data_IF_883675513980
#
_entry.id   IF_883675513980
#
_cell.length_a   1.000
_cell.length_b   1.000
_cell.length_c   1.000
_cell.angle_alpha   90.00
_cell.angle_beta   90.00
_cell.angle_gamma   90.00
#
_symmetry.space_group_name_H-M   'P 1'
#
loop_
_entity.id
_entity.type
_entity.pdbx_description
1 polymer ?
#
# COMPACT_ATOMS: atom_id res chain seq x y z
N UNK A 1 24.43 9.05 48.96
CA UNK A 1 24.65 9.38 47.71
C UNK A 1 24.11 8.76 46.83
N UNK A 2 24.36 7.20 46.68
CA UNK A 2 24.13 5.89 46.54
C UNK A 2 22.72 5.38 46.18
N UNK A 3 21.98 5.61 47.32
CA UNK A 3 20.57 6.08 46.90
C UNK A 3 19.63 6.81 45.81
N UNK A 4 20.56 8.04 46.17
CA UNK A 4 20.31 9.41 44.74
C UNK A 4 20.34 8.70 43.59
N UNK A 5 21.74 8.18 43.23
CA UNK A 5 22.30 7.52 41.86
C UNK A 5 21.50 6.79 41.42
N UNK A 6 21.11 5.73 42.36
CA UNK A 6 19.85 4.17 42.23
C UNK A 6 19.05 5.08 41.81
N UNK A 7 17.92 5.96 42.32
CA UNK A 7 16.99 6.76 41.90
C UNK A 7 16.80 7.48 41.08
N UNK A 8 17.94 8.32 40.27
CA UNK A 8 17.98 8.56 39.20
C UNK A 8 18.18 7.62 38.15
N UNK A 9 18.91 6.49 38.08
CA UNK A 9 19.58 5.75 37.17
C UNK A 9 18.11 4.75 36.58
N UNK A 10 17.15 4.53 38.05
CA UNK A 10 15.80 3.66 37.52
C UNK A 10 14.98 5.03 36.89
N UNK A 11 14.83 6.38 37.29
CA UNK A 11 14.00 7.24 36.94
C UNK A 11 14.51 7.34 35.35
N UNK A 12 16.02 7.46 34.61
CA UNK A 12 15.99 7.82 33.42
C UNK A 12 15.93 6.30 32.98
N UNK A 13 16.07 5.28 33.39
CA UNK A 13 15.21 3.81 32.48
C UNK A 13 14.26 3.69 32.01
N UNK A 14 13.49 4.53 33.12
CA UNK A 14 12.08 4.40 32.70
C UNK A 14 11.63 4.93 31.75
N UNK A 15 11.88 6.57 32.30
CA UNK A 15 11.89 7.57 31.15
C UNK A 15 12.18 7.04 29.52
N UNK A 16 13.55 6.55 29.47
CA UNK A 16 13.61 6.21 28.17
C UNK A 16 13.12 4.85 27.67
N UNK A 17 12.30 3.73 28.49
CA UNK A 17 11.59 2.84 28.41
C UNK A 17 10.04 3.30 27.70
N UNK A 18 9.62 4.36 28.06
CA UNK A 18 8.51 5.11 27.64
C UNK A 18 8.83 5.92 26.54
N UNK A 19 9.80 6.54 26.10
CA UNK A 19 10.60 7.45 25.27
C UNK A 19 10.76 6.58 23.58
N UNK A 20 11.40 5.18 23.75
CA UNK A 20 12.12 4.75 23.28
C UNK A 20 11.30 4.48 21.94
N UNK A 21 9.69 3.77 22.65
CA UNK A 21 8.71 3.26 21.25
C UNK A 21 7.98 4.46 20.29
N UNK A 22 7.97 5.86 20.97
CA UNK A 22 7.70 7.13 20.22
C UNK A 22 8.58 7.28 19.41
N UNK A 23 10.14 7.46 19.48
CA UNK A 23 11.05 8.08 18.87
C UNK A 23 11.38 6.51 17.77
N UNK A 24 11.11 5.66 17.82
CA UNK A 24 11.09 4.48 16.72
C UNK A 24 9.83 4.41 15.97
N UNK A 25 9.17 4.77 16.08
CA UNK A 25 7.78 5.48 15.53
C UNK A 25 7.92 6.79 14.82
N UNK A 26 9.20 7.75 15.21
CA UNK A 26 8.82 8.81 14.38
C UNK A 26 10.20 8.35 13.55
N UNK A 27 11.06 7.69 13.90
CA UNK A 27 11.84 7.47 12.67
C UNK A 27 11.29 6.42 11.53
N UNK A 28 10.09 5.41 11.82
CA UNK A 28 9.42 5.05 10.96
C UNK A 28 9.01 5.59 9.74
N UNK A 29 8.31 6.91 9.83
CA UNK A 29 8.03 7.99 9.20
C UNK A 29 8.84 8.65 8.65
N UNK A 30 9.81 9.03 8.96
CA UNK A 30 10.87 9.33 8.06
C UNK A 30 11.37 9.07 7.48
N UNK A 31 11.95 7.33 7.45
CA UNK A 31 12.01 6.34 6.37
C UNK A 31 11.03 6.13 5.49
N UNK A 32 9.48 6.34 5.37
CA UNK A 32 8.25 5.75 4.86
C UNK A 32 8.40 7.17 3.45
N UNK A 33 9.20 8.42 4.17
CA UNK A 33 9.60 9.44 3.33
C UNK A 33 10.42 9.23 2.67
N UNK A 34 11.41 8.92 2.48
CA UNK A 34 12.54 8.70 1.18
C UNK A 34 12.62 8.03 0.23
N UNK A 35 13.06 8.66 -0.48
CA UNK A 35 12.91 8.60 -1.87
C UNK A 35 12.82 6.32 -2.16
N UNK A 36 11.40 5.98 -2.77
CA UNK A 36 11.43 4.71 -3.01
C UNK A 36 10.31 4.18 -1.09
N UNK A 37 10.08 5.15 -0.33
CA UNK A 37 9.11 4.94 0.54
C UNK A 37 7.68 4.62 -0.06
N UNK A 38 6.72 4.40 0.43
CA UNK A 38 5.76 3.76 0.16
C UNK A 38 4.81 5.18 0.08
N UNK A 39 5.02 6.57 0.43
CA UNK A 39 3.99 7.61 0.20
C UNK A 39 5.10 8.32 -1.11
N UNK A 40 6.33 8.00 -1.61
CA UNK A 40 6.85 8.52 -2.65
C UNK A 40 6.06 7.66 -3.69
N UNK A 41 5.83 6.45 -3.75
CA UNK A 41 5.65 5.42 -4.70
C UNK A 41 4.00 5.80 -5.05
N UNK A 42 2.79 5.70 -4.01
CA UNK A 42 1.76 6.31 -3.92
C UNK A 42 2.30 7.72 -4.86
N UNK A 43 3.18 8.82 -4.56
CA UNK A 43 2.87 10.18 -5.21
C UNK A 43 3.16 10.17 -6.38
N UNK A 44 4.02 9.04 -6.72
CA UNK A 44 4.28 8.94 -8.49
C UNK A 44 2.91 8.12 -9.04
N UNK A 45 2.53 7.16 -8.20
CA UNK A 45 1.05 6.79 -9.23
C UNK A 45 -0.07 7.63 -9.02
N UNK A 46 -0.14 8.27 -8.47
CA UNK A 46 -1.26 9.62 -8.56
C UNK A 46 -0.71 10.55 -9.58
N UNK A 47 0.19 10.94 -9.55
CA UNK A 47 1.45 11.38 -10.95
C UNK A 47 0.33 11.14 -12.48
N UNK A 48 1.19 9.99 -12.18
CA UNK A 48 0.36 9.06 -13.66
C UNK A 48 -0.44 8.97 -14.20
N UNK A 49 -1.33 9.03 -12.91
CA UNK A 49 -2.79 8.86 -12.95
C UNK A 49 -3.40 10.17 -13.80
N UNK A 50 -3.06 11.22 -13.06
CA UNK A 50 -3.45 12.57 -13.80
C UNK A 50 -2.96 12.95 -15.07
N UNK A 51 -1.84 12.37 -15.02
CA UNK A 51 -1.48 12.74 -16.61
C UNK A 51 -2.42 11.98 -17.90
N UNK A 52 -2.37 10.87 -17.61
CA UNK A 52 -3.73 9.83 -18.49
C UNK A 52 -5.13 10.55 -18.49
N UNK A 53 -5.75 11.32 -17.36
CA UNK A 53 -6.61 11.82 -17.34
C UNK A 53 -6.61 13.59 -18.04
N UNK A 54 -5.74 14.51 -17.84
CA UNK A 54 -5.30 15.47 -18.65
C UNK A 54 -5.63 15.46 -20.37
N UNK A 55 -4.54 14.07 -20.84
CA UNK A 55 -4.44 13.74 -22.26
C UNK A 55 -5.94 13.48 -22.68
N UNK A 56 -7.36 12.71 -21.85
CA UNK A 56 -8.35 12.62 -22.24
C UNK A 56 -8.95 13.87 -22.19
N UNK A 57 -8.94 14.93 -21.33
CA UNK A 57 -9.64 15.83 -21.65
C UNK A 57 -8.91 16.86 -22.63
N UNK A 58 -7.88 16.73 -22.95
CA UNK A 58 -7.34 17.23 -24.03
C UNK A 58 -8.04 17.12 -25.27
N UNK A 59 -7.72 15.63 -25.84
CA UNK A 59 -9.14 15.17 -26.90
C UNK A 59 -11.04 15.55 -26.52
N UNK A 60 -10.91 15.46 -25.69
CA UNK A 60 -12.21 16.00 -25.45
C UNK A 60 -12.48 17.28 -25.79
N UNK A 61 -11.47 17.81 -25.65
CA UNK A 61 -11.33 19.72 -25.99
C UNK A 61 -11.22 19.75 -27.29
N UNK A 62 -10.85 19.36 -28.02
CA UNK A 62 -10.50 18.95 -29.19
C UNK A 62 -9.11 19.34 -29.59
N UNK A 63 -8.02 19.49 -28.50
CA UNK A 63 -6.44 19.70 -29.13
C UNK A 63 -5.63 18.84 -29.35
N UNK A 64 -5.98 18.10 -29.06
CA UNK A 64 -5.44 16.78 -29.70
C UNK A 64 -6.02 16.07 -30.87
N UNK A 65 -6.10 15.61 -32.22
CA UNK A 65 -6.13 14.36 -32.88
C UNK A 65 -6.16 13.28 -32.47
N UNK A 66 -7.01 12.12 -32.72
CA UNK A 66 -7.00 10.95 -32.66
C UNK A 66 -5.82 10.30 -32.88
N UNK A 67 -5.05 10.72 -33.91
CA UNK A 67 -3.73 9.63 -33.84
C UNK A 67 -2.48 10.02 -32.70
N UNK A 68 -2.59 11.58 -32.59
CA UNK A 68 -1.69 12.23 -30.94
C UNK A 68 -2.59 11.27 -30.09
N UNK A 69 -3.25 11.65 -29.77
CA UNK A 69 -4.37 11.11 -28.32
C UNK A 69 -3.73 9.38 -28.32
N UNK A 70 -4.08 8.70 -29.58
CA UNK A 70 -3.73 7.13 -29.21
C UNK A 70 -2.02 6.91 -29.11
N UNK A 71 -1.45 7.69 -29.35
CA UNK A 71 0.02 7.71 -29.10
C UNK A 71 0.44 8.25 -27.64
N UNK A 72 -0.16 8.79 -27.42
CA UNK A 72 0.11 9.99 -25.62
C UNK A 72 -0.34 8.61 -24.61
N UNK A 73 -1.87 7.91 -25.15
CA UNK A 73 -2.62 7.02 -24.31
C UNK A 73 -1.57 5.76 -24.01
N UNK A 74 -1.34 4.86 -25.25
CA UNK A 74 -0.27 4.28 -25.32
C UNK A 74 0.76 4.56 -24.46
N UNK A 75 1.69 5.81 -24.40
CA UNK A 75 2.82 5.62 -23.57
C UNK A 75 2.88 6.35 -22.13
N UNK A 76 1.69 6.85 -21.61
CA UNK A 76 0.87 7.17 -20.58
C UNK A 76 0.30 6.15 -19.62
N UNK A 77 -0.01 5.04 -20.02
CA UNK A 77 -0.71 3.90 -19.65
C UNK A 77 0.65 2.42 -19.22
N UNK A 78 1.40 2.41 -20.09
CA UNK A 78 2.46 1.96 -19.90
C UNK A 78 3.03 2.18 -18.68
N UNK A 79 3.37 3.97 -18.51
CA UNK A 79 3.90 4.32 -17.20
C UNK A 79 3.27 4.03 -15.80
N UNK A 80 1.95 4.56 -16.58
CA UNK A 80 0.70 4.38 -15.04
C UNK A 80 0.69 2.92 -14.31
N UNK A 81 1.08 2.04 -15.50
CA UNK A 81 1.13 0.55 -14.98
C UNK A 81 2.35 0.33 -14.36
N UNK A 82 3.55 0.73 -14.71
CA UNK A 82 4.70 0.84 -13.75
C UNK A 82 4.51 1.56 -12.65
N UNK A 83 4.33 2.82 -12.17
CA UNK A 83 3.73 3.19 -11.09
C UNK A 83 2.79 2.59 -9.96
N UNK A 84 1.43 1.71 -10.98
CA UNK A 84 1.00 1.24 -9.99
C UNK A 84 1.36 0.26 -9.48
N UNK A 85 2.00 -0.73 -10.17
CA UNK A 85 2.61 -1.87 -9.45
C UNK A 85 3.64 -2.14 -8.53
N UNK A 86 4.29 -0.70 -8.55
CA UNK A 86 5.67 0.20 -7.52
C UNK A 86 4.90 0.46 -6.19
N UNK A 87 4.00 1.03 -6.25
CA UNK A 87 2.75 1.28 -5.29
C UNK A 87 2.55 0.24 -4.07
N UNK A 88 1.98 -0.62 -5.55
CA UNK A 88 1.41 -2.14 -5.00
C UNK A 88 2.82 -3.07 -4.07
N UNK A 89 3.36 -3.19 -4.62
CA UNK A 89 4.54 -3.23 -3.96
C UNK A 89 5.41 -2.90 -2.69
N UNK A 90 5.27 -1.74 -2.89
CA UNK A 90 6.17 -0.56 -1.78
C UNK A 90 4.55 -0.55 -0.69
N UNK A 91 3.22 -0.90 -0.63
CA UNK A 91 2.02 -0.97 0.28
C UNK A 91 2.34 -2.62 1.11
N UNK A 92 2.40 -4.02 -0.02
CA UNK A 92 2.85 -4.67 0.57
C UNK A 92 4.00 -4.93 1.60
N UNK A 93 5.21 -4.47 0.80
CA UNK A 93 6.20 -4.52 1.99
C UNK A 93 6.07 -3.55 3.41
N UNK A 94 5.15 -2.48 3.37
CA UNK A 94 5.31 -1.36 4.31
C UNK A 94 3.67 -2.66 5.41
N UNK A 95 2.65 -3.61 4.50
CA UNK A 95 2.05 -3.98 5.27
C UNK A 95 2.83 -5.14 5.95
N UNK A 96 3.66 -6.05 5.56
CA UNK A 96 4.97 -6.83 6.00
C UNK A 96 5.76 -6.59 7.39
N UNK A 97 5.68 -4.98 6.96
CA UNK A 97 7.29 -4.74 8.08
C UNK A 97 5.94 -4.20 9.31
N UNK A 98 4.71 -3.83 9.15
CA UNK A 98 3.84 -2.97 10.18
C UNK A 98 2.99 -4.33 10.88
N UNK A 99 2.52 -5.54 10.28
CA UNK A 99 1.88 -6.70 10.58
C UNK A 99 2.54 -7.94 10.68
N UNK A 100 3.65 -8.65 10.29
CA UNK A 100 4.17 -9.54 9.95
C UNK A 100 3.41 -10.56 9.15
N UNK A 101 2.59 -9.91 8.28
CA UNK A 101 1.77 -10.72 7.41
C UNK A 101 1.28 -10.36 5.90
N UNK A 102 1.02 -10.62 4.99
CA UNK A 102 1.28 -9.99 3.45
C UNK A 102 -0.58 -9.62 3.85
N UNK A 103 -0.96 -8.49 3.19
CA UNK A 103 -2.06 -7.91 3.30
C UNK A 103 -2.98 -8.50 2.22
N UNK A 104 -4.01 -9.03 2.53
CA UNK A 104 -4.38 -9.65 1.01
C UNK A 104 -5.20 -8.64 0.19
N UNK A 105 -4.63 -7.35 0.13
CA UNK A 105 -5.16 -6.22 -0.91
C UNK A 105 -3.65 -6.61 -2.09
N UNK A 106 -2.99 -7.20 -2.21
CA UNK A 106 -2.87 -7.78 -3.77
C UNK A 106 -3.28 -9.12 -4.66
N UNK A 107 -4.10 -8.55 -5.24
CA UNK A 107 -4.52 -9.91 -6.10
C UNK A 107 -3.43 -10.32 -6.77
N UNK A 108 -3.11 -11.44 -6.02
CA UNK A 108 -2.50 -12.56 -6.43
C UNK A 108 -2.87 -13.92 -6.64
N UNK A 109 -3.81 -14.26 -7.40
CA UNK A 109 -4.19 -15.60 -6.80
C UNK A 109 -2.93 -16.40 -7.72
N UNK A 110 -2.36 -17.00 -6.93
CA UNK A 110 -0.69 -17.68 -7.12
C UNK A 110 -0.86 -18.66 -5.81
N UNK A 111 -1.45 -19.59 -5.56
CA UNK A 111 -1.75 -20.45 -4.60
C UNK A 111 -3.05 -21.37 -4.53
N UNK A 112 -3.56 -21.60 -5.23
CA UNK A 112 -5.42 -22.79 -6.14
C UNK A 112 -4.99 -24.00 -5.04
N UNK A 113 -5.07 -23.71 -3.58
CA UNK A 113 -6.13 -24.59 -2.98
C UNK A 113 -7.58 -23.99 -3.49
N UNK A 114 -8.01 -25.17 -4.04
CA UNK A 114 -9.30 -24.93 -4.57
C UNK A 114 -10.38 -24.36 -3.94
N UNK A 115 -10.56 -23.09 -4.22
CA UNK A 115 -11.44 -22.37 -3.15
C UNK A 115 -13.54 -22.51 -3.65
N UNK A 116 -13.80 -22.38 -2.52
CA UNK A 116 -15.31 -23.15 -2.51
C UNK A 116 -15.75 -21.34 -3.29
N UNK A 117 -17.14 -22.24 -4.16
CA UNK A 117 -17.49 -20.86 -4.86
C UNK A 117 -18.66 -20.64 -4.05
N UNK A 118 -19.25 -19.62 -3.75
CA UNK A 118 -20.56 -19.20 -3.20
C UNK A 118 -21.13 -19.04 -4.41
N UNK A 119 -22.80 -18.97 -3.93
CA UNK A 119 -23.72 -18.95 -4.79
C UNK A 119 -23.99 -17.36 -5.51
N UNK A 120 -23.37 -16.26 -4.81
CA UNK A 120 -23.06 -15.01 -5.40
C UNK A 120 -22.04 -15.14 -6.49
N UNK A 121 -21.02 -16.17 -6.41
CA UNK A 121 -20.07 -16.35 -8.08
C UNK A 121 -18.54 -15.78 -7.73
N UNK A 122 -18.51 -15.47 -6.50
CA UNK A 122 -17.10 -15.26 -5.97
C UNK A 122 -16.27 -16.45 -5.32
N UNK A 123 -15.05 -16.82 -5.29
CA UNK A 123 -14.80 -17.73 -5.04
C UNK A 123 -13.44 -17.71 -3.82
N UNK A 124 -13.98 -18.54 -2.72
CA UNK A 124 -13.44 -18.06 -0.97
C UNK A 124 -12.01 -18.78 -1.11
N UNK A 125 -11.09 -18.41 -0.09
CA UNK A 125 -9.77 -19.60 -0.34
C UNK A 125 -10.58 -20.29 1.19
N UNK A 126 -10.01 -21.60 1.09
CA UNK A 126 -10.39 -22.23 2.11
C UNK A 126 -10.16 -22.42 3.29
N UNK A 127 -11.57 -22.16 4.21
CA UNK A 127 -11.08 -21.52 5.76
C UNK A 127 -12.01 -21.10 5.89
N UNK A 128 -12.05 -19.71 4.72
CA UNK A 128 -13.12 -18.54 5.43
C UNK A 128 -14.70 -19.32 5.71
N UNK A 129 -14.48 -18.42 7.11
CA UNK A 129 -15.54 -18.50 7.20
C UNK A 129 -17.14 -17.59 6.92
N UNK A 130 -16.90 -16.43 6.18
CA UNK A 130 -17.49 -15.28 5.26
C UNK A 130 -17.07 -15.09 4.16
N UNK A 131 -18.19 -15.09 3.13
CA UNK A 131 -17.75 -14.52 1.94
C UNK A 131 -17.51 -13.51 1.83
N UNK A 132 -15.85 -13.26 0.71
CA UNK A 132 -15.75 -11.83 0.81
C UNK A 132 -16.15 -11.23 -0.28
N UNK A 133 -17.36 -11.84 -1.28
CA UNK A 133 -18.31 -10.77 -2.51
C UNK A 133 -19.14 -10.21 -1.75
N UNK A 134 -19.90 -10.88 -0.88
CA UNK A 134 -21.30 -10.64 -0.72
C UNK A 134 -21.45 -10.42 1.30
N UNK A 135 -20.06 -11.26 1.78
CA UNK A 135 -20.49 -10.90 3.39
C UNK A 135 -21.37 -12.34 3.91
N UNK A 136 -21.88 -12.94 3.14
CA UNK A 136 -22.60 -14.03 3.57
C UNK A 136 -21.93 -15.14 4.45
N UNK A 137 -22.48 -15.99 5.02
CA UNK A 137 -21.77 -16.98 6.03
C UNK A 137 -21.67 -18.07 5.19
N UNK A 138 -20.09 -18.62 4.87
CA UNK A 138 -19.60 -19.89 4.18
C UNK A 138 -20.19 -20.99 5.03
N UNK A 139 -21.30 -21.97 4.57
CA UNK A 139 -21.32 -23.35 5.33
C UNK A 139 -20.72 -24.30 5.06
#
# INVERSE_FOLDING_TARGET
>A
MTLLVLAALLASGASLWVIQPILARRAALLVDTAPGGLLDAEARKRVALASLKEVEYDFLAGKLDEADYRAQLDRLSAEALQAIQAADAAQAAHSIRIHGRPSPAAGTVDGAEIGSVHACGFVNPLGSRFCAGCGARLS
#
